data_IF_153043043526
#
_entry.id   IF_153043043526
#
_cell.length_a   1.000
_cell.length_b   1.000
_cell.length_c   1.000
_cell.angle_alpha   90.00
_cell.angle_beta   90.00
_cell.angle_gamma   90.00
#
_symmetry.space_group_name_H-M   'P 1'
#
loop_
_entity.id
_entity.type
_entity.pdbx_description
1 polymer ?
#
# COMPACT_ATOMS: atom_id res chain seq x y z
N UNK A 1 -73.51 -17.35 2.18
CA UNK A 1 -72.40 -17.60 0.72
C UNK A 1 -71.29 -16.43 1.31
N UNK A 2 -70.58 -17.11 1.64
CA UNK A 2 -69.20 -16.10 2.11
C UNK A 2 -67.97 -16.76 1.17
N UNK A 3 -67.88 -15.78 0.81
CA UNK A 3 -66.48 -15.93 0.09
C UNK A 3 -65.44 -15.58 1.07
N UNK A 4 -64.56 -16.80 1.09
CA UNK A 4 -63.42 -16.40 1.98
C UNK A 4 -62.39 -16.05 0.63
N UNK A 5 -61.64 -14.83 0.89
CA UNK A 5 -60.85 -13.48 0.27
C UNK A 5 -59.27 -14.41 1.04
N UNK A 6 -58.80 -15.55 0.86
CA UNK A 6 -57.74 -15.66 0.76
C UNK A 6 -56.42 -14.55 0.68
N UNK A 7 -55.98 -14.03 1.16
CA UNK A 7 -55.35 -12.71 1.12
C UNK A 7 -53.65 -13.59 1.35
N UNK A 8 -53.07 -14.02 0.14
CA UNK A 8 -52.17 -14.36 -0.19
C UNK A 8 -50.63 -13.13 0.34
N UNK A 9 -50.08 -13.65 1.74
CA UNK A 9 -49.27 -12.40 1.69
C UNK A 9 -48.27 -12.99 1.29
N UNK A 10 -47.25 -12.63 0.15
CA UNK A 10 -46.33 -12.88 -0.43
C UNK A 10 -44.86 -11.90 0.17
N UNK A 11 -44.67 -12.78 1.13
CA UNK A 11 -43.43 -12.25 2.02
C UNK A 11 -42.35 -11.72 0.50
N UNK A 12 -41.86 -10.71 0.55
CA UNK A 12 -40.60 -10.81 -0.45
C UNK A 12 -39.65 -10.84 0.63
N UNK A 13 -38.88 -11.75 0.76
CA UNK A 13 -37.65 -11.82 1.41
C UNK A 13 -36.67 -11.19 0.38
N UNK A 14 -36.44 -10.11 0.88
CA UNK A 14 -35.38 -9.09 0.36
C UNK A 14 -33.94 -9.65 0.91
N UNK A 15 -33.30 -10.89 0.20
CA UNK A 15 -32.46 -11.36 0.15
C UNK A 15 -31.00 -10.16 0.11
N UNK A 16 -30.46 -9.51 1.27
CA UNK A 16 -29.33 -8.59 1.61
C UNK A 16 -28.17 -9.13 1.56
N UNK A 17 -27.80 -9.61 0.29
CA UNK A 17 -26.54 -10.04 0.33
C UNK A 17 -25.85 -9.20 0.31
N UNK A 18 -24.85 -9.38 1.82
CA UNK A 18 -24.19 -8.29 1.99
C UNK A 18 -23.15 -8.74 1.32
N UNK A 19 -22.34 -8.66 0.52
CA UNK A 19 -21.37 -8.51 -0.43
C UNK A 19 -20.07 -7.95 0.81
N UNK A 20 -19.39 -9.21 1.13
CA UNK A 20 -18.49 -8.77 2.00
C UNK A 20 -17.00 -8.69 1.25
N UNK A 21 -16.89 -7.66 1.21
CA UNK A 21 -15.82 -6.85 0.45
C UNK A 21 -14.28 -7.69 1.19
N UNK A 22 -13.53 -8.46 0.74
CA UNK A 22 -12.25 -8.80 0.77
C UNK A 22 -11.70 -7.71 2.26
N UNK A 23 -10.77 -8.05 3.24
CA UNK A 23 -10.69 -6.66 3.49
C UNK A 23 -8.95 -6.72 2.93
N UNK A 24 -8.22 -7.82 2.05
CA UNK A 24 -7.31 -7.43 1.32
C UNK A 24 -7.81 -7.78 -0.12
N UNK A 25 -7.34 -6.44 -0.88
CA UNK A 25 -7.72 -6.42 -2.37
C UNK A 25 -7.09 -6.36 -3.30
N UNK A 26 -5.70 -7.40 -3.54
CA UNK A 26 -4.81 -7.18 -3.95
C UNK A 26 -4.39 -6.67 -5.58
N UNK A 27 -3.86 -5.33 -5.63
CA UNK A 27 -3.75 -4.83 -7.01
C UNK A 27 -2.34 -4.33 -7.48
N UNK A 28 -2.27 -4.13 -8.45
CA UNK A 28 -0.87 -4.06 -8.94
C UNK A 28 -0.92 -2.28 -9.14
N UNK A 29 0.14 -1.80 -8.61
CA UNK A 29 0.18 -0.14 -8.52
C UNK A 29 1.66 0.60 -9.33
N UNK A 30 1.01 0.99 -10.54
CA UNK A 30 2.02 1.39 -11.02
C UNK A 30 2.71 3.05 -11.30
N UNK A 31 3.39 3.51 -9.99
CA UNK A 31 3.63 5.00 -9.96
C UNK A 31 3.79 5.36 -11.49
N UNK A 32 3.08 6.38 -11.30
CA UNK A 32 3.41 7.82 -12.55
C UNK A 32 5.02 8.09 -12.94
N UNK A 33 5.79 8.27 -13.91
CA UNK A 33 7.05 8.48 -14.02
C UNK A 33 8.00 7.64 -13.63
N UNK A 34 7.47 6.29 -13.27
CA UNK A 34 8.75 5.10 -12.60
C UNK A 34 8.38 3.67 -13.69
N UNK A 35 9.52 3.15 -13.42
CA UNK A 35 9.07 1.81 -13.93
C UNK A 35 8.77 0.60 -12.60
N UNK A 36 8.35 1.43 -11.85
CA UNK A 36 8.09 0.37 -10.33
C UNK A 36 6.84 -0.11 -10.82
N UNK A 37 6.68 -2.03 -9.92
CA UNK A 37 5.20 -2.07 -9.74
C UNK A 37 5.36 -2.64 -8.31
N UNK A 38 4.11 -2.22 -7.58
CA UNK A 38 3.86 -2.81 -6.68
C UNK A 38 2.86 -3.74 -6.14
N UNK A 39 2.52 -4.67 -5.62
CA UNK A 39 1.25 -4.79 -5.20
C UNK A 39 0.54 -4.20 -3.65
N UNK A 40 -0.28 -3.76 -3.69
CA UNK A 40 -0.77 -3.51 -2.93
C UNK A 40 -2.49 -4.52 -2.26
N UNK A 41 -2.94 -4.32 -1.13
CA UNK A 41 -4.15 -5.19 -0.81
C UNK A 41 -4.91 -3.99 -0.84
N UNK A 42 -5.22 -2.93 -0.78
CA UNK A 42 -5.37 -1.78 -1.09
C UNK A 42 -5.27 -0.33 -2.01
N UNK A 43 -6.06 0.53 -2.11
CA UNK A 43 -5.79 1.58 -2.96
C UNK A 43 -4.90 2.65 -2.29
N UNK A 44 -3.66 2.50 -2.45
CA UNK A 44 -3.09 3.74 -1.86
C UNK A 44 -3.33 5.11 -2.05
N UNK A 45 -2.95 5.83 -1.35
CA UNK A 45 -2.79 7.62 -1.37
C UNK A 45 -1.30 7.66 -1.52
N UNK A 46 -1.41 8.66 -2.55
CA UNK A 46 0.49 8.84 -3.09
C UNK A 46 0.90 10.90 -2.45
N UNK A 47 2.08 10.79 -2.07
CA UNK A 47 2.19 12.30 -1.31
C UNK A 47 3.94 11.99 -2.17
N UNK A 48 4.52 13.42 -2.30
CA UNK A 48 5.74 13.35 -2.38
C UNK A 48 6.60 14.46 -1.86
N UNK A 49 7.81 14.21 -1.37
CA UNK A 49 8.05 15.81 -0.99
C UNK A 49 9.76 15.73 -1.06
N UNK A 50 10.48 16.93 -0.94
CA UNK A 50 11.63 16.59 -0.91
C UNK A 50 12.11 16.44 0.31
N UNK A 51 13.40 15.54 0.64
CA UNK A 51 13.95 14.86 1.72
C UNK A 51 15.50 15.02 1.00
N UNK A 52 16.64 14.75 1.68
CA UNK A 52 18.13 14.88 1.81
C UNK A 52 18.10 13.50 2.09
N UNK A 53 19.03 12.92 1.37
CA UNK A 53 19.70 11.26 1.06
C UNK A 53 21.00 11.31 0.71
N UNK A 54 22.01 10.92 1.35
CA UNK A 54 23.15 11.07 0.30
C UNK A 54 23.96 12.30 0.40
N UNK A 55 23.27 13.38 1.10
CA UNK A 55 23.77 14.56 0.92
C UNK A 55 23.50 15.28 -0.29
N UNK A 56 21.90 14.58 -1.04
CA UNK A 56 21.35 15.19 -1.93
C UNK A 56 19.86 15.17 -1.90
N UNK A 57 19.13 16.29 -2.47
CA UNK A 57 18.31 16.62 -1.95
C UNK A 57 17.28 16.12 -3.37
N UNK A 58 16.63 14.77 -2.97
CA UNK A 58 15.73 14.36 -3.76
C UNK A 58 14.19 14.32 -3.78
N UNK A 59 13.26 14.38 -4.69
CA UNK A 59 11.93 14.48 -4.12
C UNK A 59 11.35 12.57 -4.04
N UNK A 60 10.86 12.83 -2.45
CA UNK A 60 10.41 11.19 -2.83
C UNK A 60 8.84 11.09 -2.50
N UNK A 61 8.80 10.07 -3.41
CA UNK A 61 7.32 9.40 -3.45
C UNK A 61 7.17 8.30 -2.44
N UNK A 62 5.96 8.61 -2.00
CA UNK A 62 5.13 7.47 -0.85
C UNK A 62 4.46 7.13 -1.26
N UNK A 63 4.00 5.87 -1.40
CA UNK A 63 2.66 5.39 -1.54
C UNK A 63 1.76 4.43 -0.23
N UNK A 64 0.84 4.54 -0.07
CA UNK A 64 0.45 4.54 1.14
C UNK A 64 -0.93 3.97 1.40
N UNK A 65 -1.22 2.53 1.98
CA UNK A 65 -2.96 2.18 2.30
C UNK A 65 -2.84 1.13 3.51
N UNK A 66 -4.03 1.01 4.48
CA UNK A 66 -3.81 0.33 5.06
C UNK A 66 -5.43 -0.42 4.91
N UNK A 67 -4.85 -1.60 5.60
CA UNK A 67 -6.21 -3.15 5.09
C UNK A 67 -6.24 -3.49 6.53
N UNK A 68 -7.16 -3.22 7.44
CA UNK A 68 -7.23 -3.77 8.86
C UNK A 68 -6.28 -3.11 9.57
N UNK A 69 -5.87 -4.12 10.40
CA UNK A 69 -4.95 -2.97 11.06
C UNK A 69 -3.87 -2.88 10.90
N UNK A 70 -3.18 -2.88 9.39
CA UNK A 70 -1.80 -2.88 8.80
C UNK A 70 -1.75 -1.79 8.02
N UNK A 71 -0.53 -1.45 7.99
CA UNK A 71 -0.23 -0.03 6.70
C UNK A 71 0.88 -0.75 5.76
N UNK A 72 0.74 -0.70 4.79
CA UNK A 72 1.49 -0.87 3.86
C UNK A 72 2.43 0.51 2.91
N UNK A 73 3.13 0.47 2.83
CA UNK A 73 3.85 1.50 2.19
C UNK A 73 5.04 1.42 1.01
N UNK A 74 5.13 1.99 -0.11
CA UNK A 74 5.96 2.01 -0.80
C UNK A 74 7.11 3.51 -0.90
N UNK A 75 8.05 3.47 -0.48
CA UNK A 75 8.53 5.04 -0.81
C UNK A 75 10.08 4.61 -1.55
N UNK A 76 9.81 5.74 -2.84
CA UNK A 76 10.91 5.16 -3.84
C UNK A 76 11.45 6.88 -4.26
N UNK A 77 12.71 7.17 -4.57
CA UNK A 77 13.09 8.33 -5.32
C UNK A 77 14.61 7.68 -6.09
N UNK A 78 14.18 8.91 -7.13
CA UNK A 78 15.54 9.11 -8.29
C UNK A 78 16.55 9.51 -7.82
N UNK A 79 17.88 8.73 -7.78
CA UNK A 79 19.03 9.77 -6.79
C UNK A 79 19.46 9.55 -8.26
N UNK A 80 19.33 9.91 -9.56
CA UNK A 80 20.60 9.78 -11.01
C UNK A 80 21.19 9.37 -10.62
N UNK A 81 22.41 9.00 -9.74
CA UNK A 81 23.53 8.82 -9.51
C UNK A 81 23.84 7.47 -9.10
N UNK A 82 24.16 6.17 -9.30
CA UNK A 82 23.91 5.08 -9.15
C UNK A 82 24.82 4.34 -7.78
N UNK A 83 25.97 5.42 -7.91
CA UNK A 83 26.76 5.28 -6.90
C UNK A 83 26.45 6.00 -5.07
N UNK A 84 25.15 6.60 -5.18
CA UNK A 84 24.71 7.36 -4.35
C UNK A 84 23.33 6.21 -3.70
N UNK A 85 23.05 5.41 -4.49
CA UNK A 85 21.88 4.20 -4.03
C UNK A 85 22.37 3.17 -2.67
N UNK A 86 23.64 2.74 -2.54
CA UNK A 86 24.14 2.13 -1.39
C UNK A 86 23.91 2.93 -0.38
N UNK A 87 25.02 4.48 -0.28
CA UNK A 87 24.64 4.93 0.96
C UNK A 87 23.06 5.74 1.25
N UNK A 88 21.91 6.31 0.42
CA UNK A 88 20.83 6.41 0.74
C UNK A 88 20.28 5.01 0.97
N UNK A 89 20.06 3.77 0.92
CA UNK A 89 19.84 2.79 1.51
C UNK A 89 19.86 2.72 2.77
N UNK A 90 21.70 2.62 3.01
CA UNK A 90 21.56 2.85 4.47
C UNK A 90 21.01 3.66 5.69
N UNK A 91 20.97 5.07 4.82
CA UNK A 91 20.20 6.01 5.65
C UNK A 91 18.74 5.71 6.13
N UNK A 92 18.42 5.34 4.77
CA UNK A 92 16.73 4.58 4.96
C UNK A 92 16.75 3.84 5.75
N UNK A 93 17.34 2.64 5.74
CA UNK A 93 17.37 1.85 6.95
C UNK A 93 17.68 2.06 8.35
N UNK A 94 18.44 2.96 8.84
CA UNK A 94 19.18 3.31 10.16
C UNK A 94 17.55 4.55 10.00
N UNK A 95 17.21 5.20 9.87
CA UNK A 95 15.79 5.92 9.74
C UNK A 95 14.66 5.42 9.99
N UNK A 96 14.29 4.32 9.61
CA UNK A 96 13.04 3.19 9.25
C UNK A 96 13.46 2.40 10.80
N UNK A 97 14.61 1.58 10.82
CA UNK A 97 14.77 1.30 12.38
C UNK A 97 14.93 2.26 13.73
N UNK A 98 15.40 3.36 13.84
CA UNK A 98 15.08 4.65 14.92
C UNK A 98 13.58 4.73 14.93
N UNK A 99 12.40 4.46 13.71
CA UNK A 99 11.09 4.64 13.85
C UNK A 99 10.67 3.68 14.18
N UNK A 100 11.09 2.56 14.37
CA UNK A 100 10.31 1.82 15.13
C UNK A 100 10.82 1.03 16.28
N UNK A 101 11.80 2.22 17.05
CA UNK A 101 12.71 1.87 17.68
C UNK A 101 13.54 0.36 18.16
N UNK A 102 13.81 -0.13 16.92
CA UNK A 102 14.96 -0.59 16.55
C UNK A 102 16.37 -0.60 16.77
N UNK A 103 16.93 -1.66 17.48
CA UNK A 103 18.14 -1.22 18.14
C UNK A 103 19.16 -1.30 16.67
N UNK A 104 18.73 -2.13 15.70
CA UNK A 104 19.59 -2.05 14.15
C UNK A 104 18.93 -2.32 13.14
N UNK A 105 19.21 -2.14 11.94
CA UNK A 105 18.31 -2.84 10.64
C UNK A 105 18.29 -4.24 10.98
N UNK A 106 17.26 -5.58 10.67
CA UNK A 106 17.55 -6.67 10.26
C UNK A 106 18.68 -6.68 9.32
N UNK A 107 19.10 -7.76 8.85
CA UNK A 107 20.20 -8.40 7.65
C UNK A 107 19.44 -8.14 6.26
N UNK A 108 20.06 -7.24 5.59
CA UNK A 108 19.86 -7.03 4.56
C UNK A 108 20.59 -7.89 3.53
N UNK A 109 19.58 -8.10 2.82
CA UNK A 109 20.44 -8.94 1.16
C UNK A 109 20.24 -8.22 -0.33
N UNK A 110 20.61 -8.45 -1.18
CA UNK A 110 20.47 -7.92 -2.60
C UNK A 110 19.40 -8.87 -3.14
N UNK A 111 17.90 -7.68 -3.58
CA UNK A 111 17.07 -8.01 -4.00
C UNK A 111 16.95 -7.95 -5.28
N UNK A 112 16.87 -9.06 -6.55
CA UNK A 112 16.62 -8.93 -7.78
C UNK A 112 15.39 -8.50 -7.93
N UNK A 113 15.52 -7.12 -8.42
CA UNK A 113 13.93 -6.69 -8.58
C UNK A 113 14.05 -6.56 -10.71
N UNK A 114 13.03 -7.11 -10.79
CA UNK A 114 12.61 -6.94 -12.95
C UNK A 114 12.13 -5.59 -13.11
N UNK A 115 12.51 -5.11 -13.78
CA UNK A 115 12.36 -4.05 -14.40
C UNK A 115 12.13 -3.79 -15.40
#
# INVERSE_FOLDING_TARGET
MYGLRSAVAVCAAAAFTTACAPALDWREVRPPGSQLRAMFPCKPASHARRVTLARTTVEMSLYACSAGDVSYALAFADLADPARVGPALEELGRALAANVQAAAPAASAPLAVAG
#
